data_IF_992044167550
#
_entry.id   IF_992044167550
#
_cell.length_a   1.000
_cell.length_b   1.000
_cell.length_c   1.000
_cell.angle_alpha   90.00
_cell.angle_beta   90.00
_cell.angle_gamma   90.00
#
_symmetry.space_group_name_H-M   'P 1'
#
loop_
_entity.id
_entity.type
_entity.pdbx_description
1 polymer ?
#
# COMPACT_ATOMS: atom_id res chain seq x y z
N UNK A 1 -25.37 7.20 9.19
CA UNK A 1 -24.35 8.13 9.55
C UNK A 1 -23.35 7.99 10.24
N UNK A 2 -23.38 7.74 11.85
CA UNK A 2 -22.46 7.35 12.51
C UNK A 2 -21.83 5.89 12.10
N UNK A 3 -22.24 4.95 12.23
CA UNK A 3 -22.02 3.81 11.61
C UNK A 3 -21.32 3.41 10.35
N UNK A 4 -21.50 4.17 9.64
CA UNK A 4 -20.92 4.32 8.20
C UNK A 4 -19.13 4.87 8.39
N UNK A 5 -19.34 6.03 9.29
CA UNK A 5 -17.99 6.40 8.99
C UNK A 5 -17.06 5.69 10.34
N UNK A 6 -17.56 4.72 11.25
CA UNK A 6 -17.12 3.96 11.91
C UNK A 6 -16.54 2.83 10.90
N UNK A 7 -17.68 2.32 10.28
CA UNK A 7 -16.83 1.16 9.29
C UNK A 7 -15.62 1.23 8.48
N UNK A 8 -15.86 2.70 7.87
CA UNK A 8 -14.80 3.14 6.47
C UNK A 8 -13.30 3.57 7.51
N UNK A 9 -13.75 4.02 8.92
CA UNK A 9 -12.17 4.27 9.98
C UNK A 9 -11.89 3.04 10.01
N UNK A 10 -12.34 1.53 10.08
CA UNK A 10 -11.98 0.73 10.62
C UNK A 10 -11.04 -0.10 9.69
N UNK A 11 -11.86 -0.22 8.52
CA UNK A 11 -11.40 -0.80 7.35
C UNK A 11 -9.82 -0.18 6.84
N UNK A 12 -9.87 1.50 7.32
CA UNK A 12 -8.08 1.67 6.68
C UNK A 12 -7.84 1.50 8.23
N UNK A 13 -7.86 1.30 8.93
CA UNK A 13 -6.79 1.06 10.39
C UNK A 13 -6.30 -0.81 9.63
N UNK A 14 -7.54 -1.38 8.99
CA UNK A 14 -7.64 -2.88 8.85
C UNK A 14 -6.09 -3.27 7.75
N UNK A 15 -6.37 -2.03 6.32
CA UNK A 15 -6.01 -2.07 5.46
C UNK A 15 -4.16 -1.91 5.75
N UNK A 16 -4.03 -0.70 6.43
CA UNK A 16 -2.83 -0.15 6.99
C UNK A 16 -1.73 -1.44 7.59
N UNK A 17 -3.20 -1.83 8.45
CA UNK A 17 -2.25 -3.21 9.37
C UNK A 17 -1.66 -4.29 8.40
N UNK A 18 -2.42 -4.75 7.35
CA UNK A 18 -1.92 -5.86 6.12
C UNK A 18 -1.37 -5.28 5.74
N UNK A 19 -1.28 -3.90 5.31
CA UNK A 19 -0.08 -3.61 4.13
C UNK A 19 1.30 -3.42 5.28
N UNK A 20 1.46 -3.26 6.45
CA UNK A 20 2.72 -3.30 7.07
C UNK A 20 2.80 -4.29 7.33
N UNK A 21 2.27 -5.39 7.56
CA UNK A 21 3.00 -7.40 7.22
C UNK A 21 3.33 -7.42 6.07
N UNK A 22 3.06 -6.96 4.98
CA UNK A 22 3.52 -7.41 3.86
C UNK A 22 4.63 -6.68 3.70
N UNK A 23 5.10 -5.32 4.35
CA UNK A 23 6.55 -4.52 4.34
C UNK A 23 7.76 -5.08 5.10
N UNK A 24 7.16 -5.61 6.26
CA UNK A 24 7.66 -7.14 7.38
C UNK A 24 8.33 -7.86 6.39
N UNK A 25 7.37 -8.52 5.92
CA UNK A 25 7.50 -9.68 5.13
C UNK A 25 8.55 -9.70 3.93
N UNK A 26 8.27 -8.44 3.38
CA UNK A 26 9.42 -8.27 2.41
C UNK A 26 10.68 -7.89 2.94
N UNK A 27 10.71 -6.89 3.70
CA UNK A 27 12.26 -6.57 4.42
C UNK A 27 13.10 -7.83 4.71
N UNK A 28 11.95 -8.93 5.94
CA UNK A 28 13.11 -10.22 6.54
C UNK A 28 13.29 -11.14 5.11
N UNK A 29 12.14 -11.20 4.07
CA UNK A 29 13.04 -12.32 3.21
C UNK A 29 14.43 -11.78 2.50
N UNK A 30 13.98 -10.59 2.04
CA UNK A 30 15.16 -9.61 1.31
C UNK A 30 16.29 -10.07 2.16
N UNK A 31 16.50 -9.64 3.38
CA UNK A 31 17.59 -9.93 4.26
C UNK A 31 18.07 -10.98 4.34
N UNK A 32 17.20 -12.50 3.95
CA UNK A 32 16.97 -13.37 4.20
C UNK A 32 18.07 -14.29 3.19
N UNK A 33 17.72 -13.37 1.86
CA UNK A 33 18.56 -13.59 0.25
C UNK A 33 19.84 -12.87 0.13
N UNK A 34 19.80 -11.88 0.82
CA UNK A 34 21.01 -10.87 0.72
C UNK A 34 22.03 -11.83 1.68
N UNK A 35 21.93 -12.19 2.80
CA UNK A 35 22.31 -13.03 3.95
C UNK A 35 22.75 -14.63 3.18
N UNK A 36 22.25 -14.94 2.90
CA UNK A 36 22.39 -16.16 1.88
C UNK A 36 23.83 -16.02 0.32
N UNK A 37 23.57 -14.38 -0.39
CA UNK A 37 24.35 -14.49 -1.29
C UNK A 37 25.83 -13.54 -0.40
N UNK A 38 25.94 -12.64 0.19
CA UNK A 38 26.77 -12.80 1.38
C UNK A 38 27.40 -13.75 1.78
N UNK A 39 27.02 -14.80 2.01
CA UNK A 39 28.23 -16.17 2.82
C UNK A 39 28.09 -16.95 1.86
N UNK A 40 27.36 -17.28 0.25
CA UNK A 40 27.80 -17.89 -0.84
C UNK A 40 29.02 -17.08 -1.66
N UNK A 41 29.78 -16.83 -0.84
CA UNK A 41 31.08 -15.92 -1.66
C UNK A 41 30.99 -14.98 -2.94
N UNK A 42 29.88 -14.42 -2.94
CA UNK A 42 29.18 -13.21 -3.84
C UNK A 42 29.80 -12.64 -4.73
N UNK A 43 30.16 -13.23 -6.06
CA UNK A 43 30.08 -12.77 -7.57
C UNK A 43 28.37 -11.90 -7.74
N UNK A 44 27.89 -11.95 -8.87
CA UNK A 44 26.89 -11.06 -9.41
C UNK A 44 25.64 -10.95 -8.14
N UNK A 45 24.91 -9.96 -8.18
CA UNK A 45 24.02 -9.39 -6.64
C UNK A 45 22.82 -10.22 -7.52
N UNK A 46 22.48 -11.02 -7.55
CA UNK A 46 21.19 -11.70 -7.96
C UNK A 46 20.29 -11.69 -7.05
N UNK A 47 19.99 -11.08 -5.92
CA UNK A 47 18.55 -10.30 -5.20
C UNK A 47 18.31 -9.55 -5.51
N UNK A 48 19.17 -8.92 -6.46
CA UNK A 48 18.38 -7.56 -7.03
C UNK A 48 16.90 -7.84 -8.23
N UNK A 49 16.58 -9.05 -8.40
CA UNK A 49 15.58 -9.28 -9.05
C UNK A 49 14.29 -9.50 -8.24
N UNK A 50 14.83 -10.55 -7.08
CA UNK A 50 13.37 -10.25 -6.42
C UNK A 50 13.13 -9.09 -5.46
N UNK A 51 14.34 -8.08 -4.97
CA UNK A 51 13.87 -6.64 -4.49
C UNK A 51 13.06 -6.33 -5.40
N UNK A 52 13.81 -5.72 -6.47
CA UNK A 52 13.13 -5.24 -7.96
C UNK A 52 11.75 -5.75 -7.98
N UNK A 53 11.54 -6.59 -8.43
CA UNK A 53 10.34 -7.75 -8.61
C UNK A 53 9.39 -7.38 -7.50
N UNK A 54 9.57 -7.91 -7.04
CA UNK A 54 8.28 -7.68 -5.36
C UNK A 54 8.42 -5.86 -5.08
N UNK A 55 9.18 -5.37 -4.74
CA UNK A 55 9.15 -4.42 -4.48
C UNK A 55 8.39 -3.49 -5.38
N UNK A 56 8.13 -3.62 -6.52
CA UNK A 56 7.15 -3.04 -7.55
C UNK A 56 6.06 -3.49 -6.64
N UNK A 57 5.30 -4.25 -6.43
CA UNK A 57 4.11 -5.27 -6.36
C UNK A 57 3.43 -4.24 -4.64
N UNK A 58 5.01 -4.00 -4.49
CA UNK A 58 4.72 -3.77 -2.76
C UNK A 58 4.83 -1.94 -3.04
N UNK A 59 4.65 -1.64 -4.10
CA UNK A 59 4.86 0.09 -4.40
C UNK A 59 3.33 0.60 -4.80
N UNK A 60 2.79 -0.35 -5.42
CA UNK A 60 1.47 -0.13 -5.54
C UNK A 60 0.45 -0.59 -4.51
N UNK A 61 0.76 -1.75 -3.60
CA UNK A 61 -0.10 -2.04 -2.51
C UNK A 61 0.14 -0.66 -1.22
N UNK A 62 1.46 -0.15 -1.64
CA UNK A 62 1.01 1.28 -1.01
C UNK A 62 0.38 2.17 -1.50
N UNK A 63 0.51 2.25 -2.70
CA UNK A 63 -0.49 3.27 -3.30
C UNK A 63 -1.94 3.34 -3.09
N UNK A 64 -2.20 1.89 -3.40
CA UNK A 64 -4.10 2.00 -3.00
C UNK A 64 -3.97 1.71 -1.72
N UNK A 65 -3.41 1.53 -0.48
CA UNK A 65 -3.61 1.87 0.37
C UNK A 65 -3.33 3.05 1.34
N UNK A 66 -2.59 3.89 0.92
CA UNK A 66 -2.26 5.19 1.26
C UNK A 66 -2.53 6.43 0.03
N UNK A 67 -2.50 5.88 -0.88
CA UNK A 67 -2.53 7.05 -2.15
C UNK A 67 -4.38 7.28 -2.53
N UNK A 68 -5.06 6.54 -2.20
CA UNK A 68 -6.19 6.44 -2.31
C UNK A 68 -7.41 7.54 -1.14
N UNK A 69 -7.44 8.82 -1.78
CA UNK A 69 -7.93 9.86 -0.88
C UNK A 69 -9.62 9.10 -0.90
N UNK A 70 -9.85 9.52 0.20
CA UNK A 70 -11.77 9.12 0.80
C UNK A 70 -12.09 9.52 -0.43
N UNK A 71 -13.43 9.62 -1.52
CA UNK A 71 -14.28 10.01 -1.64
C UNK A 71 -15.27 10.03 -0.29
N UNK A 72 -15.01 11.39 0.38
CA UNK A 72 -15.86 11.48 1.16
C UNK A 72 -17.37 12.15 0.62
N UNK A 73 -18.06 11.52 1.28
CA UNK A 73 -19.59 11.69 0.79
C UNK A 73 -19.67 13.68 0.86
N UNK A 74 -19.10 14.59 1.51
CA UNK A 74 -19.32 15.93 1.15
C UNK A 74 -18.08 16.31 0.08
N UNK A 75 -17.43 15.79 -0.45
CA UNK A 75 -16.81 15.95 -2.09
C UNK A 75 -17.66 15.37 -2.78
N UNK A 76 -18.69 13.99 -2.79
CA UNK A 76 -19.77 14.00 -3.79
C UNK A 76 -20.89 14.96 -3.71
N UNK A 77 -21.32 15.25 -2.17
CA UNK A 77 -22.38 16.74 -2.52
C UNK A 77 -21.42 17.56 -3.33
N UNK A 78 -20.57 18.36 -3.00
CA UNK A 78 -19.86 19.56 -3.67
C UNK A 78 -19.65 19.18 -4.83
N UNK A 79 -19.21 18.15 -5.49
CA UNK A 79 -19.04 17.96 -6.86
C UNK A 79 -20.87 18.20 -7.45
N UNK A 80 -22.03 17.65 -6.89
CA UNK A 80 -22.91 17.50 -7.25
C UNK A 80 -23.56 19.07 -7.43
N UNK A 81 -23.15 19.65 -6.82
CA UNK A 81 -23.63 21.46 -6.09
C UNK A 81 -22.70 21.85 -7.20
N UNK A 82 -21.63 21.96 -7.68
CA UNK A 82 -21.12 22.22 -8.97
C UNK A 82 -21.65 21.82 -10.27
N UNK A 83 -22.38 20.46 -10.46
CA UNK A 83 -22.92 20.24 -11.41
C UNK A 83 -24.17 20.97 -11.94
N UNK A 84 -25.11 21.14 -10.62
CA UNK A 84 -26.24 21.70 -10.25
C UNK A 84 -26.67 22.91 -10.32
N UNK A 85 -25.08 23.58 -10.08
CA UNK A 85 -25.33 25.12 -10.25
C UNK A 85 -25.05 25.64 -11.93
N UNK A 86 -24.31 24.63 -12.72
CA UNK A 86 -23.94 25.07 -14.09
C UNK A 86 -25.29 24.67 -15.53
N UNK A 87 -26.37 24.46 -14.65
CA UNK A 87 -27.48 24.49 -15.82
C UNK A 87 -28.84 25.65 -15.61
#
# INVERSE_FOLDING_TARGET
MEDDAREAAIKRLKAKRDFWTHVVTYLIVNAVLVGIWALSGAGYFWPIWAIGGWGVGLAFHAWSTFGEKPITEERIQREMRKQQGAD
#
